data_IF_591180934613
#
_entry.id   IF_591180934613
#
_cell.length_a   1.000
_cell.length_b   1.000
_cell.length_c   1.000
_cell.angle_alpha   90.00
_cell.angle_beta   90.00
_cell.angle_gamma   90.00
#
_symmetry.space_group_name_H-M   'P 1'
#
loop_
_entity.id
_entity.type
_entity.pdbx_description
1 polymer ?
#
# COMPACT_ATOMS: atom_id res chain seq x y z
N UNK A 1 -1.93 -14.74 20.98
CA UNK A 1 -3.07 -14.21 19.89
C UNK A 1 -2.08 -13.47 19.04
N UNK A 2 -2.27 -14.02 17.76
CA UNK A 2 -2.11 -12.93 16.52
C UNK A 2 -2.86 -11.84 16.75
N UNK A 3 -3.05 -10.71 17.07
CA UNK A 3 -4.12 -9.70 16.38
C UNK A 3 -4.43 -9.84 15.32
N UNK A 4 -5.70 -9.79 14.63
CA UNK A 4 -6.41 -9.82 13.77
C UNK A 4 -6.45 -8.44 13.15
N UNK A 5 -6.21 -8.33 12.07
CA UNK A 5 -6.06 -6.65 11.57
C UNK A 5 -7.15 -7.18 9.82
N UNK A 6 -7.78 -6.16 9.72
CA UNK A 6 -8.59 -5.65 8.56
C UNK A 6 -7.79 -4.93 7.81
N UNK A 7 -7.13 -5.13 6.23
CA UNK A 7 -5.32 -4.25 5.38
C UNK A 7 -6.48 -4.62 4.21
N UNK A 8 -6.28 -2.92 3.47
CA UNK A 8 -6.54 -3.24 2.02
C UNK A 8 -4.96 -3.49 1.31
N UNK A 9 -4.99 -3.68 0.21
CA UNK A 9 -3.59 -3.79 -0.51
C UNK A 9 -4.45 -3.22 -2.37
N UNK A 10 -4.07 -2.84 -2.38
CA UNK A 10 -4.12 -1.44 -3.76
C UNK A 10 -2.86 -1.61 -4.61
N UNK A 11 -3.07 -2.42 -5.83
CA UNK A 11 -2.18 -2.27 -6.84
C UNK A 11 -0.66 -3.24 -6.61
N UNK A 12 0.28 -3.32 -7.45
CA UNK A 12 1.61 -3.51 -7.52
C UNK A 12 1.90 -4.58 -8.15
N UNK A 13 2.39 -5.75 -7.94
CA UNK A 13 3.06 -6.37 -8.64
C UNK A 13 2.76 -8.32 -7.83
N UNK A 14 3.21 -8.91 -8.15
CA UNK A 14 3.78 -10.53 -7.88
C UNK A 14 3.81 -9.97 -6.29
N UNK A 15 4.91 -9.42 -5.83
CA UNK A 15 5.18 -8.95 -4.25
C UNK A 15 4.08 -8.74 -3.21
N UNK A 16 3.06 -8.13 -4.11
CA UNK A 16 1.69 -7.20 -3.36
C UNK A 16 0.75 -8.55 -3.14
N UNK A 17 0.79 -9.25 -4.98
CA UNK A 17 0.01 -10.32 -4.40
C UNK A 17 0.27 -11.54 -3.44
N UNK A 18 1.29 -12.03 -3.36
CA UNK A 18 1.95 -12.65 -2.30
C UNK A 18 1.55 -12.00 -0.99
N UNK A 19 1.94 -11.07 -0.79
CA UNK A 19 1.70 -10.41 0.73
C UNK A 19 0.07 -10.16 0.95
N UNK A 20 -0.80 -10.32 -0.18
CA UNK A 20 -1.81 -10.15 0.40
C UNK A 20 -2.47 -11.84 0.83
N UNK A 21 -1.79 -12.55 0.05
CA UNK A 21 -1.94 -14.13 0.24
C UNK A 21 -1.26 -14.48 1.75
N UNK A 22 -0.08 -13.90 2.08
CA UNK A 22 0.66 -14.40 3.40
C UNK A 22 -0.54 -13.74 4.66
N UNK A 23 -0.79 -12.24 4.48
CA UNK A 23 -1.28 -11.58 5.51
C UNK A 23 -2.58 -12.23 5.48
N UNK A 24 -3.72 -13.21 4.89
CA UNK A 24 -4.80 -13.76 4.59
C UNK A 24 -4.50 -15.38 5.50
N UNK A 25 -3.53 -15.87 5.18
CA UNK A 25 -2.91 -17.00 5.78
C UNK A 25 -2.41 -17.08 7.47
N UNK A 26 -2.04 -15.62 7.80
CA UNK A 26 -1.74 -15.06 9.05
C UNK A 26 -2.90 -14.84 9.67
N UNK A 27 -4.30 -15.14 9.08
CA UNK A 27 -5.91 -14.50 9.82
C UNK A 27 -5.56 -13.51 9.83
N UNK A 28 -5.12 -12.39 8.88
CA UNK A 28 -6.06 -10.84 9.20
C UNK A 28 -7.04 -11.21 7.81
N UNK A 29 -7.91 -10.28 7.96
CA UNK A 29 -8.98 -9.68 6.68
C UNK A 29 -8.68 -8.99 5.66
N UNK A 30 -8.39 -9.51 4.56
CA UNK A 30 -7.35 -8.77 3.32
C UNK A 30 -8.68 -8.52 2.17
N UNK A 31 -8.16 -7.48 1.57
CA UNK A 31 -9.00 -6.87 0.89
C UNK A 31 -8.06 -6.33 -0.17
N UNK A 32 -8.28 -7.10 -1.44
CA UNK A 32 -7.62 -6.09 -2.57
C UNK A 32 -8.01 -5.62 -3.91
N UNK A 33 -7.24 -4.96 -4.26
CA UNK A 33 -7.70 -4.14 -5.45
C UNK A 33 -6.61 -3.71 -6.77
N UNK A 34 -6.84 -3.64 -8.04
CA UNK A 34 -6.30 -3.36 -8.72
C UNK A 34 -5.16 -4.30 -9.11
N UNK A 35 -5.60 -5.87 -8.70
CA UNK A 35 -4.78 -7.38 -8.53
C UNK A 35 -5.76 -7.85 -9.93
N UNK A 36 -6.13 -7.64 -10.69
CA UNK A 36 -7.39 -8.72 -11.04
C UNK A 36 -6.65 -9.69 -12.00
N UNK A 37 -5.70 -9.63 -12.40
CA UNK A 37 -4.75 -10.26 -13.69
C UNK A 37 -3.91 -11.67 -12.49
N UNK A 38 -3.98 -11.30 -11.19
CA UNK A 38 -3.70 -12.81 -9.81
C UNK A 38 -4.78 -13.56 -9.83
N UNK A 39 -5.20 -14.73 -9.21
CA UNK A 39 -6.13 -15.55 -8.79
C UNK A 39 -5.20 -15.71 -7.53
N UNK A 40 -6.57 -14.91 -6.33
CA UNK A 40 -6.88 -14.99 -5.34
C UNK A 40 -7.50 -15.91 -4.61
N UNK A 41 -6.98 -16.75 -3.30
CA UNK A 41 -7.50 -17.89 -2.42
C UNK A 41 -9.21 -16.85 -2.21
N UNK A 42 -10.70 -17.42 -2.48
CA UNK A 42 -11.79 -17.32 -1.92
C UNK A 42 -11.74 -16.64 -0.44
N UNK A 43 -10.66 -16.50 0.16
CA UNK A 43 -10.50 -15.75 2.07
C UNK A 43 -10.07 -14.36 1.43
N UNK A 44 -9.58 -14.11 0.40
CA UNK A 44 -9.49 -12.62 0.19
C UNK A 44 -10.60 -11.78 -0.81
N UNK A 45 -10.81 -11.03 0.07
CA UNK A 45 -12.07 -9.80 -0.44
C UNK A 45 -11.64 -9.40 -1.91
N UNK A 46 -12.22 -9.36 -3.19
CA UNK A 46 -11.64 -8.35 -4.22
C UNK A 46 -12.48 -7.86 -4.60
N UNK A 47 -11.98 -6.15 -4.21
CA UNK A 47 -12.62 -5.23 -4.44
C UNK A 47 -12.41 -4.60 -5.88
N UNK A 48 -13.14 -3.30 -6.02
CA UNK A 48 -12.78 -2.46 -6.83
C UNK A 48 -13.21 -0.82 -7.19
N UNK A 49 -12.96 -0.09 -8.07
CA UNK A 49 -13.12 1.58 -8.17
C UNK A 49 -14.96 1.09 -8.12
N UNK A 50 -15.21 2.37 -7.04
CA UNK A 50 -14.88 3.76 -6.45
C UNK A 50 -14.35 3.29 -5.38
N UNK A 51 -14.90 2.14 -4.68
CA UNK A 51 -14.43 1.82 -2.94
C UNK A 51 -13.24 1.43 -3.05
N UNK A 52 -12.52 0.53 -3.82
CA UNK A 52 -11.54 -0.38 -3.62
C UNK A 52 -10.64 -0.75 -2.60
N UNK A 53 -12.22 -1.28 -1.89
CA UNK A 53 -11.97 -1.84 -0.69
C UNK A 53 -11.92 -1.37 0.45
N UNK A 54 -12.72 0.29 0.73
CA UNK A 54 -12.14 0.58 1.76
C UNK A 54 -13.58 0.79 2.76
N UNK A 55 -13.62 -0.58 3.30
CA UNK A 55 -14.88 -0.70 4.40
C UNK A 55 -15.02 -0.04 5.53
N UNK A 56 -15.57 -0.19 6.06
CA UNK A 56 -15.75 0.46 7.87
C UNK A 56 -14.76 -0.72 8.39
N UNK A 57 -13.83 -0.19 9.31
CA UNK A 57 -12.67 -1.07 9.85
C UNK A 57 -11.78 -1.68 8.84
N UNK A 58 -11.49 -1.47 8.61
CA UNK A 58 -9.79 -1.44 7.47
C UNK A 58 -9.31 -0.13 8.65
N UNK A 59 -8.19 -1.04 8.52
CA UNK A 59 -6.75 -0.23 10.17
C UNK A 59 -5.73 0.45 8.65
N UNK A 60 -5.39 0.03 7.87
CA UNK A 60 -4.72 0.32 6.85
C UNK A 60 -4.54 0.25 5.43
N UNK A 61 -4.03 1.11 4.62
CA UNK A 61 -3.85 0.64 3.22
C UNK A 61 -2.49 0.51 2.71
N UNK A 62 -2.57 -0.61 2.13
CA UNK A 62 -0.67 -0.78 1.23
C UNK A 62 -0.81 -0.66 -0.22
N UNK A 63 -0.38 0.28 -0.16
CA UNK A 63 0.11 0.45 -1.81
C UNK A 63 1.40 0.02 -2.22
N UNK A 64 1.95 -0.17 -3.77
CA UNK A 64 3.07 -0.59 -4.33
C UNK A 64 4.31 -0.51 -4.10
N UNK A 65 5.13 -0.82 -4.15
CA UNK A 65 7.13 -0.33 -4.64
C UNK A 65 7.52 -0.63 -5.42
N UNK A 66 7.45 1.27 -6.69
CA UNK A 66 7.33 2.20 -6.53
C UNK A 66 5.80 2.39 -6.21
N UNK A 67 4.84 3.37 -5.73
CA UNK A 67 3.77 3.81 -5.10
C UNK A 67 3.17 4.14 -6.34
N UNK A 68 3.62 5.05 -7.17
CA UNK A 68 3.34 5.46 -8.84
C UNK A 68 4.54 4.88 -10.13
N UNK A 69 4.02 4.77 -10.97
CA UNK A 69 4.81 4.90 -12.12
C UNK A 69 4.88 6.22 -12.73
N UNK A 70 5.38 6.31 -13.88
CA UNK A 70 5.22 7.45 -15.17
C UNK A 70 3.89 8.12 -14.85
N UNK A 71 3.89 9.75 -15.06
CA UNK A 71 2.43 10.38 -15.09
C UNK A 71 1.87 9.98 -14.00
N UNK A 72 2.16 9.88 -12.82
CA UNK A 72 1.46 9.80 -11.37
C UNK A 72 0.30 8.59 -11.44
N UNK A 73 0.68 7.94 -12.22
CA UNK A 73 -0.16 6.51 -12.67
C UNK A 73 0.07 5.30 -11.46
N UNK A 74 -1.13 4.75 -10.30
CA UNK A 74 -0.51 3.70 -9.48
C UNK A 74 0.13 2.67 -10.87
N UNK A 75 1.07 2.20 -9.94
CA UNK A 75 1.89 1.30 -10.02
C UNK A 75 1.27 -0.12 -9.90
N UNK A 76 0.27 -0.37 -11.08
CA UNK A 76 -0.46 -2.04 -10.71
C UNK A 76 -0.41 -2.82 -12.23
N UNK A 77 0.78 -3.28 -12.36
CA UNK A 77 1.01 -4.37 -13.49
C UNK A 77 -0.06 -5.20 -13.63
N UNK A 78 -0.89 -5.73 -12.63
CA UNK A 78 -1.49 -6.67 -12.87
C UNK A 78 -3.10 -6.57 -12.49
N UNK A 79 -3.21 -4.86 -12.64
CA UNK A 79 -4.68 -4.52 -13.01
C UNK A 79 -5.09 -4.59 -14.64
N UNK A 80 -6.16 -4.45 -14.54
CA UNK A 80 -7.04 -4.81 -16.18
C UNK A 80 -7.55 -3.40 -16.31
N UNK A 81 -7.38 -2.56 -15.43
CA UNK A 81 -7.01 -0.80 -15.47
C UNK A 81 -6.48 -0.13 -14.43
N UNK A 82 -6.37 0.66 -15.93
CA UNK A 82 -5.28 2.35 -15.32
C UNK A 82 -5.92 2.73 -14.18
N UNK A 83 -5.42 3.29 -13.18
CA UNK A 83 -5.66 4.64 -11.98
C UNK A 83 -4.90 5.74 -12.07
N UNK A 84 -5.32 7.14 -11.91
CA UNK A 84 -4.57 7.98 -11.17
C UNK A 84 -4.13 7.80 -9.47
N UNK A 85 -2.90 7.32 -9.11
CA UNK A 85 -2.71 7.44 -7.78
C UNK A 85 -4.09 8.39 -6.83
N UNK A 86 -4.08 9.86 -7.30
CA UNK A 86 -4.88 10.53 -6.74
C UNK A 86 -5.88 10.10 -6.48
N UNK A 87 -6.74 9.33 -7.29
CA UNK A 87 -7.60 8.67 -7.42
C UNK A 87 -8.27 7.47 -6.15
N UNK A 88 -7.05 6.88 -5.77
CA UNK A 88 -6.72 5.95 -5.03
C UNK A 88 -6.66 6.72 -3.44
N UNK A 89 -5.87 7.97 -3.32
CA UNK A 89 -5.72 8.65 -2.33
C UNK A 89 -7.39 9.41 -1.68
N UNK A 90 -7.75 9.72 -2.95
CA UNK A 90 -8.84 10.52 -2.70
C UNK A 90 -10.40 9.24 -2.21
N UNK A 91 -10.48 7.78 -2.06
CA UNK A 91 -11.07 6.84 -1.45
C UNK A 91 -10.81 6.61 -0.60
N UNK A 92 -9.60 6.92 -0.05
CA UNK A 92 -9.16 6.60 1.55
C UNK A 92 -9.79 7.71 2.59
N UNK A 93 -10.66 7.57 3.56
CA UNK A 93 -11.08 8.17 4.73
C UNK A 93 -9.57 8.88 5.14
N UNK A 94 -10.13 10.21 5.76
CA UNK A 94 -8.99 10.87 6.39
C UNK A 94 -8.68 10.27 7.63
N UNK A 95 -7.19 10.57 8.58
CA UNK A 95 -6.80 9.85 9.22
C UNK A 95 -6.19 8.29 9.30
N UNK A 96 -6.40 7.71 8.01
CA UNK A 96 -5.91 6.27 8.11
C UNK A 96 -4.51 5.87 7.83
N UNK A 97 -3.57 4.61 8.07
CA UNK A 97 -2.50 4.40 8.16
C UNK A 97 -2.69 4.00 6.26
N UNK A 98 -1.43 5.27 5.63
CA UNK A 98 -1.26 4.27 4.07
C UNK A 98 0.61 3.80 4.58
N UNK A 99 0.55 2.74 3.97
CA UNK A 99 2.32 2.34 3.81
C UNK A 99 2.26 2.01 2.63
N UNK A 100 2.90 2.39 1.89
CA UNK A 100 3.79 3.08 0.43
C UNK A 100 5.10 2.63 0.58
N UNK A 101 5.70 2.47 -1.08
CA UNK A 101 7.02 2.39 -1.38
C UNK A 101 7.85 2.92 -1.96
N UNK A 102 8.88 3.87 -2.06
CA UNK A 102 9.07 5.45 -2.81
C UNK A 102 7.96 6.25 -3.07
N UNK A 103 7.22 6.75 -2.01
CA UNK A 103 6.42 7.71 -2.31
C UNK A 103 6.94 8.73 -3.53
N UNK A 104 6.55 9.39 -3.98
CA UNK A 104 6.83 10.79 -4.52
C UNK A 104 6.71 12.15 -3.63
N UNK A 105 7.22 13.02 -4.42
CA UNK A 105 6.70 14.60 -3.35
C UNK A 105 4.98 14.70 -3.16
N UNK A 106 4.23 14.08 -4.81
CA UNK A 106 3.28 14.71 -5.07
C UNK A 106 2.49 13.68 -4.51
N UNK A 107 2.64 12.44 -4.22
CA UNK A 107 2.17 11.24 -3.75
C UNK A 107 2.12 11.90 -2.04
N UNK A 108 2.80 11.95 -1.58
CA UNK A 108 3.25 12.81 -0.22
C UNK A 108 2.36 14.09 0.27
N UNK A 109 2.52 15.02 -0.64
CA UNK A 109 1.34 16.04 -0.93
C UNK A 109 0.21 15.84 -0.71
N UNK A 110 -0.46 15.03 -2.07
CA UNK A 110 -1.58 14.66 -1.58
C UNK A 110 -2.39 13.81 -0.80
N UNK A 111 -1.38 13.05 -0.38
CA UNK A 111 -1.81 12.24 1.52
C UNK A 111 -2.22 13.12 2.35
N UNK A 112 -1.02 14.47 2.45
CA UNK A 112 -1.14 15.25 3.39
C UNK A 112 -2.57 15.99 3.16
N UNK A 113 -2.82 16.01 2.04
CA UNK A 113 -4.06 17.12 2.08
C UNK A 113 -5.21 16.37 1.93
N UNK A 114 -5.55 15.21 1.98
CA UNK A 114 -6.25 14.06 1.92
C UNK A 114 -6.29 13.66 3.31
N UNK A 115 -5.75 14.61 4.53
CA UNK A 115 -5.15 13.75 6.08
C UNK A 115 -5.03 12.39 6.14
N UNK A 116 -4.13 11.81 5.11
CA UNK A 116 -3.52 10.82 5.37
C UNK A 116 -1.90 10.45 6.08
N UNK A 117 -2.03 9.70 7.21
CA UNK A 117 -1.06 8.71 7.87
C UNK A 117 -0.33 8.27 7.24
N UNK A 118 0.93 8.99 5.69
CA UNK A 118 1.43 8.22 4.72
C UNK A 118 2.99 6.96 5.40
N UNK A 119 3.02 6.48 5.40
CA UNK A 119 4.34 5.81 6.10
C UNK A 119 5.13 5.14 4.33
N UNK A 120 5.89 5.98 4.35
CA UNK A 120 7.19 5.72 3.23
C UNK A 120 8.03 4.46 3.93
N UNK A 121 7.91 3.38 3.61
CA UNK A 121 8.72 2.21 4.68
C UNK A 121 9.97 2.43 3.85
N UNK A 122 10.29 2.47 2.56
CA UNK A 122 11.63 2.50 1.42
C UNK A 122 12.03 3.12 2.32
N UNK A 123 11.76 4.56 2.11
CA UNK A 123 12.69 6.21 2.96
C UNK A 123 13.41 5.36 4.21
N UNK A 124 12.33 4.89 5.14
CA UNK A 124 12.93 4.24 6.37
C UNK A 124 13.93 3.31 6.30
N UNK A 125 14.18 2.70 5.39
CA UNK A 125 14.78 1.58 5.31
C UNK A 125 16.37 2.36 4.64
N UNK A 126 16.24 2.72 3.77
CA UNK A 126 17.65 3.72 3.03
C UNK A 126 18.12 4.58 3.93
N UNK A 127 17.26 5.44 5.06
CA UNK A 127 18.03 6.09 6.24
C UNK A 127 18.29 5.08 7.26
N UNK A 128 17.94 4.47 7.75
CA UNK A 128 18.44 2.72 8.80
C UNK A 128 19.90 2.20 8.04
N UNK A 129 19.60 2.37 6.55
CA UNK A 129 20.96 1.52 6.07
C UNK A 129 22.37 3.09 5.84
N UNK A 130 21.63 4.09 5.93
CA UNK A 130 22.33 5.14 5.55
C UNK A 130 23.36 5.52 7.02
N UNK A 131 22.26 5.50 8.33
CA UNK A 131 22.84 5.76 9.54
C UNK A 131 23.38 4.46 10.13
N UNK A 132 23.47 3.23 9.57
CA UNK A 132 24.25 2.30 9.73
C UNK A 132 25.99 2.68 9.20
N UNK A 133 26.08 3.49 8.48
CA UNK A 133 27.57 4.17 8.04
C UNK A 133 28.40 4.99 9.11
N UNK A 134 27.98 6.11 9.61
CA UNK A 134 28.78 6.19 10.68
C UNK A 134 28.49 6.44 12.13
N UNK A 135 28.50 5.57 12.99
CA UNK A 135 28.88 5.53 14.39
C UNK A 135 29.92 3.82 14.90
N UNK A 136 30.83 4.27 14.24
CA UNK A 136 31.73 3.54 13.99
C UNK A 136 33.36 4.14 13.88
N UNK A 137 32.72 5.54 13.91
CA UNK A 137 34.09 6.61 14.19
C UNK A 137 33.96 7.12 15.51
N UNK A 138 34.24 6.51 16.97
CA UNK A 138 34.14 7.28 18.08
C UNK A 138 35.08 5.97 18.94
N UNK A 139 36.16 6.10 18.28
CA UNK A 139 37.63 5.34 19.36
C UNK A 139 38.65 5.96 18.89
#
# INVERSE_FOLDING_TARGET
MKKSASLTVIGGDMRQAFLAQLLSEDGHRIAVSALERHRFDSRIIRASAPGFGMDAGVHAVILPMPAERDEGMLNAPLSNTSYHIQTILDAIPPGMLVLAGAASENVRSHAAQNHLHLIDYLAREELAIRNAVPTAAAI
#
